data_IF_066519629165
#
_entry.id   IF_066519629165
#
_cell.length_a   1.000
_cell.length_b   1.000
_cell.length_c   1.000
_cell.angle_alpha   90.00
_cell.angle_beta   90.00
_cell.angle_gamma   90.00
#
_symmetry.space_group_name_H-M   'P 1'
#
loop_
_entity.id
_entity.type
_entity.pdbx_description
1 polymer ?
#
# COMPACT_ATOMS: atom_id res chain seq x y z
N UNK A 1 -12.17 18.96 -15.98
CA UNK A 1 -10.99 19.59 -14.96
C UNK A 1 -10.86 18.30 -13.99
N UNK A 2 -10.01 16.95 -14.15
CA UNK A 2 -9.60 16.20 -12.54
C UNK A 2 -8.22 16.77 -12.43
N UNK A 3 -8.50 17.58 -11.46
CA UNK A 3 -7.47 18.05 -10.39
C UNK A 3 -6.76 16.53 -9.71
N UNK A 4 -5.91 16.49 -10.92
CA UNK A 4 -4.18 15.42 -10.27
C UNK A 4 -3.35 15.72 -9.31
N UNK A 5 -4.46 15.81 -7.83
CA UNK A 5 -3.28 16.25 -6.84
C UNK A 5 -2.27 15.04 -6.94
N UNK A 6 -0.94 15.30 -6.93
CA UNK A 6 0.20 14.65 -6.98
C UNK A 6 0.44 14.69 -5.69
N UNK A 7 -0.17 13.74 -4.81
CA UNK A 7 0.02 13.09 -3.33
C UNK A 7 1.41 12.60 -3.56
N UNK A 8 2.17 13.98 -2.44
CA UNK A 8 3.51 13.76 -2.13
C UNK A 8 3.91 12.63 -1.24
N UNK A 9 3.83 11.25 -1.97
CA UNK A 9 4.17 10.24 -1.08
C UNK A 9 5.13 10.37 -0.60
N UNK A 10 5.24 9.57 1.08
CA UNK A 10 6.76 9.45 1.70
C UNK A 10 7.10 8.33 1.47
N UNK A 11 8.56 8.00 1.61
CA UNK A 11 9.31 6.61 1.27
C UNK A 11 8.65 5.25 1.87
N UNK A 12 7.74 5.40 3.04
CA UNK A 12 6.93 4.63 3.07
C UNK A 12 5.87 4.17 2.33
N UNK A 13 4.88 5.06 1.94
CA UNK A 13 3.72 4.90 0.76
C UNK A 13 4.19 4.52 0.06
N UNK A 14 5.79 5.05 -0.84
CA UNK A 14 5.77 4.85 -1.61
C UNK A 14 6.24 3.19 -1.71
N UNK A 15 6.90 2.69 -0.95
CA UNK A 15 6.91 1.62 -0.61
C UNK A 15 5.61 0.69 -0.77
N UNK A 16 4.55 0.92 0.27
CA UNK A 16 3.46 0.37 0.13
C UNK A 16 2.51 0.47 -1.17
N UNK A 17 2.86 1.45 -1.94
CA UNK A 17 1.69 1.75 -3.10
C UNK A 17 2.65 0.72 -4.21
N UNK A 18 3.73 0.36 -4.19
CA UNK A 18 4.53 -0.79 -4.98
C UNK A 18 4.22 -1.90 -4.90
N UNK A 19 3.93 -2.25 -3.17
CA UNK A 19 4.04 -3.41 -2.88
C UNK A 19 2.73 -3.55 -3.02
N UNK A 20 1.58 -3.08 -3.19
CA UNK A 20 0.01 -3.15 -4.24
C UNK A 20 0.15 -3.55 -5.12
N UNK A 21 0.79 -2.29 -6.01
CA UNK A 21 0.67 -2.86 -7.44
C UNK A 21 1.52 -4.24 -8.00
N UNK A 22 2.47 -4.41 -7.16
CA UNK A 22 3.02 -5.69 -6.87
C UNK A 22 2.54 -7.00 -6.31
N UNK A 23 1.56 -7.06 -6.03
CA UNK A 23 0.37 -7.43 -5.36
C UNK A 23 -0.62 -8.03 -6.55
N UNK A 24 -0.91 -9.11 -7.15
CA UNK A 24 -1.36 -9.62 -8.14
C UNK A 24 -3.19 -9.79 -7.32
N UNK A 25 -2.57 -10.37 -6.23
CA UNK A 25 -4.04 -11.33 -5.48
C UNK A 25 -3.15 -11.43 -4.25
N UNK A 26 -3.96 -10.74 -3.15
CA UNK A 26 -3.84 -11.04 -1.80
C UNK A 26 -4.06 -9.95 -0.70
N UNK A 27 -4.21 -10.39 0.83
CA UNK A 27 -4.35 -9.35 1.95
C UNK A 27 -3.12 -8.98 1.86
N UNK A 28 -3.14 -7.03 2.24
CA UNK A 28 -1.96 -6.58 3.20
C UNK A 28 -3.22 -5.85 4.29
N UNK A 29 -2.17 -6.18 5.42
CA UNK A 29 -2.48 -5.34 6.73
C UNK A 29 -1.49 -4.02 6.75
N UNK A 30 -2.37 -2.84 6.77
CA UNK A 30 -1.76 -1.75 7.12
C UNK A 30 -1.54 -1.05 8.15
N UNK A 31 -0.34 -0.78 9.32
CA UNK A 31 -0.76 -0.58 10.52
C UNK A 31 -1.16 1.22 10.40
N UNK A 32 -1.62 2.06 10.06
CA UNK A 32 -1.19 3.59 9.94
C UNK A 32 -1.47 4.04 12.07
N UNK A 33 -0.27 4.92 12.31
CA UNK A 33 -0.25 5.25 13.56
C UNK A 33 -0.04 7.18 13.39
N UNK A 34 -0.32 8.17 14.01
CA UNK A 34 -0.65 9.02 13.65
C UNK A 34 -0.38 10.18 12.64
N UNK A 35 -1.33 9.10 11.63
CA UNK A 35 -1.24 9.51 10.15
C UNK A 35 -0.55 9.41 9.34
N UNK A 36 0.58 8.28 9.66
CA UNK A 36 1.82 7.83 9.09
C UNK A 36 1.97 6.29 8.89
N UNK A 37 1.73 5.54 8.19
CA UNK A 37 1.82 4.01 7.87
C UNK A 37 3.15 3.39 8.56
N UNK A 38 3.05 3.21 9.23
CA UNK A 38 4.15 2.51 10.18
C UNK A 38 4.67 1.07 10.20
N UNK A 39 3.98 0.55 9.84
CA UNK A 39 3.90 -0.62 9.20
C UNK A 39 3.20 -1.41 7.89
N UNK A 40 3.74 -2.65 7.58
CA UNK A 40 3.15 -3.23 6.44
C UNK A 40 3.39 -4.26 6.74
N UNK A 41 2.20 -5.27 6.77
CA UNK A 41 2.36 -6.75 6.82
C UNK A 41 1.36 -7.95 5.50
N UNK A 42 2.04 -8.33 4.83
CA UNK A 42 1.50 -9.01 3.21
C UNK A 42 0.96 -10.47 4.46
N UNK A 43 -0.28 -10.06 4.29
CA UNK A 43 -0.87 -11.41 4.92
C UNK A 43 -0.83 -12.79 4.13
N UNK A 44 -1.19 -12.62 3.15
CA UNK A 44 -1.47 -13.97 2.35
C UNK A 44 -0.88 -13.53 0.61
N UNK A 45 -0.51 -14.07 -0.01
CA UNK A 45 -0.96 -14.50 -1.30
C UNK A 45 -1.90 -16.01 -1.69
N UNK A 46 -3.18 -15.56 -1.84
CA UNK A 46 -4.46 -16.27 -2.17
C UNK A 46 -4.48 -16.68 -3.60
N UNK A 47 -3.67 -17.38 -3.68
CA UNK A 47 -3.55 -17.97 -5.05
C UNK A 47 -5.11 -18.78 -5.36
N UNK A 48 -6.05 -18.03 -6.21
CA UNK A 48 -6.96 -19.00 -6.84
C UNK A 48 -6.90 -19.67 -7.31
N UNK A 49 -6.79 -21.04 -7.30
CA UNK A 49 -6.86 -22.19 -8.07
C UNK A 49 -7.83 -22.33 -9.27
#
# INVERSE_FOLDING_TARGET
MGTDKKIQLSEKEEKLIKLLRETEFGEIKIIVQDGIPTRVEEIKKSIKL
#
